data_IF_363557679086
#
_entry.id   IF_363557679086
#
_cell.length_a   1.000
_cell.length_b   1.000
_cell.length_c   1.000
_cell.angle_alpha   90.00
_cell.angle_beta   90.00
_cell.angle_gamma   90.00
#
_symmetry.space_group_name_H-M   'P 1'
#
loop_
_entity.id
_entity.type
_entity.pdbx_description
1 polymer ?
#
# COMPACT_ATOMS: atom_id res chain seq x y z
N UNK A 1 11.96 -6.58 37.23
CA UNK A 1 12.44 -7.95 38.14
C UNK A 1 11.83 -8.67 36.80
N UNK A 2 12.98 -9.05 35.71
CA UNK A 2 12.20 -10.55 34.56
C UNK A 2 12.79 -11.30 35.60
N UNK A 3 11.56 -11.98 36.26
CA UNK A 3 11.57 -13.39 37.05
C UNK A 3 12.30 -14.39 35.87
N UNK A 4 13.67 -14.82 36.10
CA UNK A 4 14.35 -16.17 35.40
C UNK A 4 12.95 -17.04 35.11
N UNK A 5 12.89 -17.62 33.82
CA UNK A 5 11.69 -18.54 33.18
C UNK A 5 12.20 -19.66 33.57
N UNK A 6 13.28 -20.02 34.21
CA UNK A 6 13.88 -21.25 34.34
C UNK A 6 13.91 -22.62 35.29
N UNK A 7 12.52 -22.24 35.73
CA UNK A 7 11.68 -23.44 37.14
C UNK A 7 10.21 -23.46 36.60
N UNK A 8 9.80 -23.50 35.08
CA UNK A 8 8.38 -24.04 34.86
C UNK A 8 8.18 -24.98 33.93
N UNK A 9 7.78 -25.96 34.59
CA UNK A 9 7.60 -27.20 34.00
C UNK A 9 6.36 -26.84 32.79
N UNK A 10 6.92 -28.06 32.01
CA UNK A 10 6.17 -27.93 30.42
C UNK A 10 4.78 -27.26 30.69
N UNK A 11 3.67 -27.34 31.39
CA UNK A 11 2.57 -27.18 31.41
C UNK A 11 2.49 -25.70 31.38
N UNK A 12 3.43 -24.88 32.39
CA UNK A 12 3.68 -23.51 33.08
C UNK A 12 3.76 -22.68 31.42
N UNK A 13 4.65 -23.24 31.04
CA UNK A 13 5.42 -22.65 29.20
C UNK A 13 4.23 -22.57 28.38
N UNK A 14 3.24 -23.97 28.30
CA UNK A 14 2.02 -24.19 27.17
C UNK A 14 0.79 -23.33 27.70
N UNK A 15 0.52 -23.30 29.07
CA UNK A 15 -0.38 -22.15 29.39
C UNK A 15 0.37 -20.49 29.42
N UNK A 16 1.47 -19.81 29.38
CA UNK A 16 1.60 -18.34 28.95
C UNK A 16 1.60 -18.55 27.28
N UNK A 17 1.93 -19.53 26.62
CA UNK A 17 2.03 -19.58 25.27
C UNK A 17 0.44 -19.67 25.00
N UNK A 18 -0.91 -19.93 25.34
CA UNK A 18 -2.01 -20.40 25.07
C UNK A 18 -2.60 -18.98 25.72
N UNK A 19 -2.21 -18.13 26.47
CA UNK A 19 -2.78 -16.89 27.07
C UNK A 19 -2.09 -15.52 25.92
N UNK A 20 -0.97 -15.93 25.58
CA UNK A 20 -0.63 -15.11 24.45
C UNK A 20 -1.48 -15.13 23.02
N UNK A 21 -1.91 -16.46 22.84
CA UNK A 21 -2.81 -16.94 21.83
C UNK A 21 -4.24 -16.23 22.05
N UNK A 22 -4.87 -15.99 23.58
CA UNK A 22 -5.80 -15.63 23.83
C UNK A 22 -5.89 -14.40 23.56
N UNK A 23 -4.98 -13.60 24.32
CA UNK A 23 -4.64 -12.14 23.86
C UNK A 23 -4.64 -11.54 22.39
N UNK A 24 -4.21 -12.50 21.55
CA UNK A 24 -4.39 -11.90 20.09
C UNK A 24 -5.24 -12.20 19.66
N UNK A 25 -6.41 -13.24 19.45
CA UNK A 25 -7.43 -13.48 18.98
C UNK A 25 -8.50 -12.39 19.89
N UNK A 26 -8.18 -12.28 20.82
CA UNK A 26 -9.41 -11.17 21.66
C UNK A 26 -8.74 -9.87 20.82
N UNK A 27 -7.44 -9.42 20.52
CA UNK A 27 -7.33 -8.38 19.91
C UNK A 27 -7.56 -8.42 18.74
N UNK A 28 -7.76 -9.50 17.67
CA UNK A 28 -8.63 -9.76 16.40
C UNK A 28 -9.89 -9.53 16.27
N UNK A 29 -10.46 -9.80 17.19
CA UNK A 29 -11.81 -9.67 17.66
C UNK A 29 -12.80 -8.07 17.81
N UNK A 30 -11.59 -7.55 18.97
CA UNK A 30 -11.89 -6.43 18.91
C UNK A 30 -11.56 -5.25 17.62
N UNK A 31 -10.56 -5.52 17.06
CA UNK A 31 -10.19 -4.84 15.32
C UNK A 31 -11.60 -5.12 14.53
N UNK A 32 -11.97 -6.10 14.63
CA UNK A 32 -12.91 -6.71 13.39
C UNK A 32 -14.19 -5.98 14.12
N UNK A 33 -14.61 -5.90 15.54
CA UNK A 33 -15.46 -4.68 15.67
C UNK A 33 -15.49 -3.34 15.48
N UNK A 34 -14.35 -3.21 15.62
CA UNK A 34 -14.06 -1.55 15.44
C UNK A 34 -14.19 -1.10 14.02
N UNK A 35 -13.63 -1.83 13.03
CA UNK A 35 -13.99 -2.11 11.46
C UNK A 35 -15.03 -2.13 11.12
N UNK A 36 -16.37 -2.52 11.51
CA UNK A 36 -17.38 -2.75 11.85
C UNK A 36 -18.33 -1.25 12.32
N UNK A 37 -17.62 -0.60 12.82
CA UNK A 37 -18.61 0.95 13.94
C UNK A 37 -17.70 1.75 13.08
N UNK A 38 -16.46 1.66 12.67
CA UNK A 38 -15.83 3.04 11.69
C UNK A 38 -16.69 2.69 10.08
N UNK A 39 -17.18 1.54 9.66
CA UNK A 39 -17.97 1.50 8.38
C UNK A 39 -18.91 2.28 8.74
N UNK A 40 -19.83 2.15 9.75
CA UNK A 40 -21.32 2.85 9.91
C UNK A 40 -20.82 4.58 10.12
N UNK A 41 -19.53 4.57 10.78
CA UNK A 41 -19.30 6.12 10.99
C UNK A 41 -18.98 7.01 9.51
N UNK A 42 -18.26 6.26 8.43
CA UNK A 42 -18.48 6.81 6.91
C UNK A 42 -19.94 7.37 6.34
N UNK A 43 -21.13 7.11 7.56
CA UNK A 43 -22.14 7.72 6.81
C UNK A 43 -22.80 8.74 7.99
N UNK A 44 -21.91 8.82 9.13
CA UNK A 44 -22.31 9.52 10.09
C UNK A 44 -22.55 11.49 9.60
N UNK A 45 -21.57 11.61 8.78
CA UNK A 45 -21.81 13.23 8.09
C UNK A 45 -22.84 13.49 7.24
N UNK A 46 -23.80 14.33 7.78
CA UNK A 46 -24.81 14.63 6.77
C UNK A 46 -25.03 14.29 5.41
N UNK A 47 -24.98 13.42 4.28
CA UNK A 47 -25.08 13.63 3.03
C UNK A 47 -24.44 12.73 2.44
N UNK A 48 -23.11 11.45 3.15
CA UNK A 48 -22.89 10.66 2.62
C UNK A 48 -21.36 11.35 2.28
N UNK A 49 -20.67 10.19 1.72
CA UNK A 49 -19.58 10.89 0.59
C UNK A 49 -19.83 12.12 -0.37
N UNK A 50 -19.25 13.01 -0.30
CA UNK A 50 -19.47 13.60 -1.67
C UNK A 50 -19.82 13.78 -2.90
N UNK A 51 -20.59 13.62 -3.64
CA UNK A 51 -20.94 13.76 -4.89
C UNK A 51 -20.69 14.54 -6.21
N UNK A 52 -20.19 14.35 -7.10
CA UNK A 52 -20.26 15.15 -8.28
C UNK A 52 -21.46 15.77 -9.11
N UNK A 53 -22.37 15.22 -8.96
CA UNK A 53 -24.16 15.74 -8.80
C UNK A 53 -24.26 16.61 -8.11
N UNK A 54 -24.34 16.84 -6.98
CA UNK A 54 -24.15 17.27 -6.13
C UNK A 54 -23.71 19.15 -6.20
N UNK A 55 -22.79 19.24 -6.99
CA UNK A 55 -21.88 20.26 -7.18
C UNK A 55 -21.81 20.95 -8.55
N UNK A 56 -22.18 19.95 -9.37
CA UNK A 56 -22.23 20.91 -11.07
C UNK A 56 -23.73 21.05 -11.01
N UNK A 57 -23.93 21.80 -11.52
CA UNK A 57 -24.69 22.92 -12.13
C UNK A 57 -25.79 22.51 -13.01
N UNK A 58 -26.97 21.15 -12.55
CA UNK A 58 -27.40 20.17 -13.29
C UNK A 58 -28.26 21.11 -14.68
N UNK A 59 -28.66 22.27 -14.16
CA UNK A 59 -29.48 23.10 -15.17
C UNK A 59 -28.42 23.83 -16.62
N UNK A 60 -27.26 24.14 -15.91
CA UNK A 60 -26.14 24.90 -16.71
C UNK A 60 -25.84 23.47 -17.51
N UNK A 61 -25.42 22.55 -17.00
CA UNK A 61 -24.47 21.66 -17.80
C UNK A 61 -25.46 21.22 -18.94
N UNK A 62 -26.88 20.53 -18.37
CA UNK A 62 -27.76 20.49 -19.72
C UNK A 62 -28.32 21.71 -20.65
N UNK A 63 -28.18 22.70 -20.34
CA UNK A 63 -27.53 24.06 -21.46
C UNK A 63 -26.42 23.29 -22.31
N UNK A 64 -25.18 23.61 -21.74
CA UNK A 64 -24.31 23.07 -22.35
C UNK A 64 -23.80 22.75 -22.88
N UNK A 65 -24.35 21.23 -22.77
CA UNK A 65 -24.71 19.45 -23.44
C UNK A 65 -25.47 19.81 -24.75
N UNK A 66 -26.96 20.87 -24.54
CA UNK A 66 -27.92 20.98 -26.03
C UNK A 66 -27.20 21.84 -27.00
N UNK A 67 -26.35 22.74 -26.44
CA UNK A 67 -25.57 23.75 -27.27
C UNK A 67 -24.46 22.65 -27.96
N UNK A 68 -23.78 21.90 -27.08
CA UNK A 68 -22.62 20.77 -27.98
C UNK A 68 -23.34 20.09 -29.14
N UNK A 69 -24.94 19.35 -28.58
CA UNK A 69 -25.68 18.93 -29.94
C UNK A 69 -26.26 19.42 -31.12
N UNK A 70 -26.47 20.77 -30.99
CA UNK A 70 -26.94 21.61 -31.66
C UNK A 70 -25.48 22.24 -32.73
N UNK A 71 -24.23 22.50 -32.18
CA UNK A 71 -23.17 22.57 -32.93
C UNK A 71 -22.83 21.38 -33.65
N UNK A 72 -23.36 19.56 -32.96
CA UNK A 72 -22.72 18.86 -33.92
C UNK A 72 -23.57 18.55 -34.88
N UNK A 73 -24.81 18.85 -34.68
CA UNK A 73 -25.87 18.39 -35.90
C UNK A 73 -25.55 19.74 -37.08
N UNK A 74 -25.16 21.28 -36.61
CA UNK A 74 -24.74 22.29 -38.01
C UNK A 74 -23.54 22.03 -38.74
N UNK A 75 -22.31 21.68 -37.58
CA UNK A 75 -21.40 20.33 -38.43
C UNK A 75 -21.90 19.47 -39.07
N UNK A 76 -22.60 18.50 -38.80
CA UNK A 76 -23.27 17.33 -39.45
C UNK A 76 -23.78 17.77 -40.80
N UNK A 77 -24.34 18.53 -41.08
CA UNK A 77 -25.41 18.68 -42.28
C UNK A 77 -24.74 19.83 -43.11
N UNK A 78 -23.64 20.81 -42.36
CA UNK A 78 -22.33 21.26 -43.54
C UNK A 78 -21.76 20.24 -43.91
N UNK A 79 -21.08 19.11 -43.36
CA UNK A 79 -20.35 18.18 -43.99
C UNK A 79 -20.67 17.40 -44.84
N UNK A 80 -21.75 17.45 -45.29
CA UNK A 80 -22.96 16.44 -45.97
C UNK A 80 -23.43 17.43 -47.29
N UNK A 81 -23.39 18.45 -46.97
CA UNK A 81 -23.48 19.33 -48.17
C UNK A 81 -21.79 19.81 -48.75
N UNK A 82 -20.96 19.65 -48.00
CA UNK A 82 -19.27 19.78 -48.75
C UNK A 82 -19.04 18.59 -49.55
N UNK A 83 -19.47 17.57 -49.01
CA UNK A 83 -19.40 16.24 -49.61
C UNK A 83 -19.84 16.51 -51.26
N UNK A 84 -21.20 16.25 -51.11
CA UNK A 84 -22.01 16.56 -52.26
C UNK A 84 -21.59 17.90 -53.48
N UNK A 85 -20.95 18.48 -52.95
CA UNK A 85 -20.39 20.28 -53.11
C UNK A 85 -19.44 19.37 -54.04
N UNK A 86 -18.03 18.79 -53.04
CA UNK A 86 -16.92 18.19 -53.55
C UNK A 86 -17.31 17.38 -54.72
N UNK A 87 -18.07 16.53 -54.80
CA UNK A 87 -18.38 15.16 -55.98
C UNK A 87 -18.74 16.75 -57.32
N UNK A 88 -18.92 17.37 -57.11
CA UNK A 88 -19.85 17.93 -58.04
C UNK A 88 -18.87 18.91 -58.62
N UNK A 89 -17.50 19.82 -58.07
CA UNK A 89 -16.44 20.23 -58.21
C UNK A 89 -15.73 19.26 -58.89
N UNK A 90 -15.60 17.96 -58.38
CA UNK A 90 -15.07 17.07 -59.22
C UNK A 90 -15.00 16.58 -60.68
N UNK A 91 -16.48 16.41 -60.71
CA UNK A 91 -17.23 16.27 -62.06
C UNK A 91 -17.07 17.47 -63.23
N UNK A 92 -17.11 18.60 -62.62
CA UNK A 92 -16.79 19.87 -63.28
C UNK A 92 -15.15 19.84 -63.98
N UNK A 93 -14.08 19.81 -62.83
CA UNK A 93 -13.04 19.74 -63.12
C UNK A 93 -12.26 18.52 -63.77
N UNK A 94 -13.02 17.14 -64.23
CA UNK A 94 -13.41 16.21 -64.56
C UNK A 94 -13.50 16.56 -66.03
N UNK A 95 -14.72 17.29 -66.56
CA UNK A 95 -15.37 17.98 -67.85
C UNK A 95 -14.62 18.86 -68.30
N UNK A 96 -14.03 19.84 -67.69
CA UNK A 96 -12.94 20.64 -68.36
C UNK A 96 -11.86 20.11 -68.59
N UNK A 97 -11.36 18.97 -67.88
CA UNK A 97 -9.95 17.93 -68.44
C UNK A 97 -10.19 17.63 -69.46
N UNK A 98 -11.45 16.83 -69.47
CA UNK A 98 -11.54 15.49 -70.84
C UNK A 98 -11.89 16.85 -72.07
N UNK A 99 -12.85 17.91 -71.97
CA UNK A 99 -12.40 18.48 -73.03
C UNK A 99 -11.49 19.68 -73.05
N UNK A 100 -10.72 19.46 -72.30
CA UNK A 100 -9.25 20.37 -72.93
C UNK A 100 -7.98 19.39 -73.58
N UNK A 101 -8.42 17.83 -73.24
CA UNK A 101 -7.61 17.01 -73.68
C UNK A 101 -8.02 16.73 -75.48
N UNK A 102 -9.65 16.46 -74.98
CA UNK A 102 -10.31 16.54 -76.68
C UNK A 102 -9.89 18.08 -77.68
N UNK A 103 -9.94 19.09 -77.41
CA UNK A 103 -9.80 19.84 -77.75
C UNK A 103 -7.99 20.04 -78.55
N UNK A 104 -6.94 19.50 -77.31
CA UNK A 104 -5.50 19.14 -77.71
C UNK A 104 -5.69 18.19 -78.77
N UNK A 105 -6.47 17.08 -78.62
CA UNK A 105 -6.32 15.97 -79.86
C UNK A 105 -6.66 16.55 -81.06
N UNK A 106 -7.75 17.23 -81.56
CA UNK A 106 -8.48 18.01 -82.68
C UNK A 106 -7.32 18.64 -82.85
N UNK A 107 -6.65 19.87 -82.55
CA UNK A 107 -5.37 20.81 -82.78
C UNK A 107 -4.49 19.92 -83.48
N UNK A 108 -4.02 18.61 -82.57
CA UNK A 108 -3.20 17.74 -83.04
C UNK A 108 -3.06 17.13 -84.77
N UNK A 109 -4.69 16.88 -84.68
CA UNK A 109 -5.09 16.48 -86.25
C UNK A 109 -5.40 17.02 -86.97
N UNK A 110 -5.75 18.29 -86.87
CA UNK A 110 -6.09 19.14 -87.50
C UNK A 110 -4.86 20.16 -88.17
N UNK A 111 -3.81 20.10 -87.04
CA UNK A 111 -1.92 20.62 -87.59
C UNK A 111 -1.55 19.98 -88.68
N UNK A 112 -2.29 18.74 -88.96
CA UNK A 112 -1.27 18.02 -90.58
C UNK A 112 -2.98 18.30 -91.52
N UNK A 113 -3.57 19.02 -91.79
CA UNK A 113 -4.49 19.40 -92.73
C UNK A 113 -4.60 20.68 -93.12
N UNK A 114 -4.46 21.59 -92.46
CA UNK A 114 -3.99 22.97 -93.26
C UNK A 114 -5.00 23.97 -92.70
N UNK A 115 -3.87 25.20 -92.94
CA UNK A 115 -5.10 27.12 -92.53
C UNK A 115 -5.06 26.97 -91.26
N UNK A 116 -4.52 27.48 -90.49
CA UNK A 116 -5.27 27.63 -88.94
C UNK A 116 -5.20 29.27 -88.59
N UNK A 117 -5.59 30.06 -89.29
CA UNK A 117 -5.62 31.62 -88.91
C UNK A 117 -6.95 32.27 -89.29
N UNK A 118 -8.22 31.72 -89.21
CA UNK A 118 -9.27 32.35 -88.87
C UNK A 118 -10.19 30.91 -89.01
N UNK A 119 -10.62 30.56 -87.92
CA UNK A 119 -11.32 28.85 -88.10
C UNK A 119 -12.57 29.51 -87.26
N UNK A 120 -13.84 29.75 -87.22
CA UNK A 120 -15.01 30.18 -86.66
C UNK A 120 -15.08 28.79 -85.37
N UNK A 121 -14.56 27.62 -85.43
CA UNK A 121 -14.63 26.35 -85.04
C UNK A 121 -13.51 26.27 -84.00
N UNK A 122 -12.94 26.88 -84.32
CA UNK A 122 -11.77 27.71 -82.97
C UNK A 122 -12.51 28.24 -81.70
N UNK A 123 -13.10 29.09 -82.34
CA UNK A 123 -13.56 30.71 -81.28
C UNK A 123 -14.64 29.76 -80.85
N UNK A 124 -15.42 28.46 -81.25
CA UNK A 124 -16.90 28.25 -80.70
C UNK A 124 -16.49 27.21 -79.53
N UNK A 125 -15.03 26.20 -79.91
CA UNK A 125 -14.33 25.31 -78.92
C UNK A 125 -13.68 25.96 -77.44
N UNK A 126 -13.20 27.57 -77.96
CA UNK A 126 -12.92 28.02 -77.14
C UNK A 126 -13.57 28.60 -75.93
N UNK A 127 -14.69 29.04 -76.87
CA UNK A 127 -15.79 29.70 -75.90
C UNK A 127 -16.70 28.34 -74.65
N UNK A 128 -16.62 27.18 -75.51
CA UNK A 128 -16.70 25.81 -74.66
C UNK A 128 -16.19 26.20 -73.57
N UNK A 129 -14.87 25.90 -73.70
CA UNK A 129 -13.50 25.68 -72.58
C UNK A 129 -13.77 26.57 -71.79
N UNK A 130 -14.22 27.96 -71.71
CA UNK A 130 -14.00 29.05 -71.12
C UNK A 130 -15.37 28.84 -70.11
N UNK A 131 -16.60 28.51 -71.02
CA UNK A 131 -17.65 28.23 -70.02
C UNK A 131 -17.45 27.36 -68.82
N UNK A 132 -16.74 25.95 -69.41
CA UNK A 132 -16.45 24.77 -68.66
C UNK A 132 -15.42 25.39 -67.22
N UNK A 133 -14.58 26.47 -67.88
CA UNK A 133 -13.56 26.69 -66.36
C UNK A 133 -14.36 27.47 -65.61
N UNK A 134 -14.88 28.65 -66.04
CA UNK A 134 -15.91 29.26 -65.23
C UNK A 134 -16.84 28.58 -64.37
N UNK A 135 -17.31 27.40 -64.51
CA UNK A 135 -18.17 26.89 -63.92
C UNK A 135 -17.32 25.80 -63.06
N UNK A 136 -15.98 25.34 -63.25
CA UNK A 136 -14.75 24.93 -62.38
C UNK A 136 -14.29 25.82 -61.45
N UNK A 137 -14.24 26.94 -61.43
CA UNK A 137 -14.21 28.24 -61.02
C UNK A 137 -15.40 28.54 -59.56
N UNK A 138 -16.51 28.20 -60.25
CA UNK A 138 -17.60 28.46 -59.38
C UNK A 138 -17.69 28.22 -58.27
N UNK A 139 -17.74 26.52 -58.81
CA UNK A 139 -17.95 25.47 -57.72
C UNK A 139 -16.34 25.13 -57.15
N UNK A 140 -15.13 25.94 -57.02
CA UNK A 140 -14.06 25.94 -56.14
C UNK A 140 -14.62 27.12 -55.38
N UNK A 141 -14.94 28.15 -55.47
CA UNK A 141 -15.66 29.40 -54.80
C UNK A 141 -16.50 28.93 -53.66
N UNK A 142 -17.48 28.21 -53.89
CA UNK A 142 -18.47 27.59 -53.30
C UNK A 142 -18.08 26.38 -52.03
N UNK A 143 -16.91 26.17 -52.02
CA UNK A 143 -16.13 24.73 -51.26
C UNK A 143 -15.09 25.87 -50.36
N UNK A 144 -14.92 27.31 -50.75
CA UNK A 144 -14.32 28.29 -49.74
C UNK A 144 -14.80 28.63 -49.12
N UNK A 145 -16.62 29.30 -49.00
CA UNK A 145 -17.29 29.50 -48.67
C UNK A 145 -17.40 28.52 -47.38
N UNK A 146 -17.47 26.95 -48.12
CA UNK A 146 -18.11 26.12 -46.61
C UNK A 146 -17.22 26.20 -45.74
N UNK A 147 -15.80 25.82 -46.64
CA UNK A 147 -14.65 25.76 -45.55
C UNK A 147 -14.48 27.02 -44.50
N UNK A 148 -14.91 28.27 -44.93
CA UNK A 148 -15.05 29.36 -43.99
C UNK A 148 -15.93 29.17 -43.40
N UNK A 149 -17.18 28.64 -43.44
CA UNK A 149 -18.05 28.13 -42.33
C UNK A 149 -18.16 27.09 -41.60
N UNK A 150 -17.07 25.79 -41.69
CA UNK A 150 -16.37 24.95 -41.19
C UNK A 150 -15.70 25.79 -39.92
N UNK A 151 -15.02 26.55 -40.60
CA UNK A 151 -14.18 27.09 -39.35
C UNK A 151 -14.46 28.15 -38.48
N UNK A 152 -15.46 28.50 -38.85
CA UNK A 152 -16.37 29.56 -37.95
C UNK A 152 -16.85 28.21 -36.65
N UNK A 153 -17.58 27.72 -37.32
CA UNK A 153 -18.34 26.77 -36.25
C UNK A 153 -17.13 25.72 -35.28
N UNK A 154 -16.15 25.35 -35.95
CA UNK A 154 -14.95 24.89 -35.60
C UNK A 154 -14.67 25.96 -33.79
N UNK A 155 -14.55 27.07 -34.36
CA UNK A 155 -13.92 28.26 -33.28
C UNK A 155 -14.90 28.37 -32.17
N UNK A 156 -16.23 28.22 -32.80
CA UNK A 156 -17.31 28.18 -31.85
C UNK A 156 -18.03 26.81 -30.85
N UNK A 157 -16.93 25.78 -31.46
CA UNK A 157 -17.56 24.77 -30.86
C UNK A 157 -16.05 24.79 -29.80
N UNK A 158 -15.07 25.64 -30.00
CA UNK A 158 -13.36 25.51 -29.05
C UNK A 158 -13.96 26.53 -27.90
N UNK A 159 -15.13 27.28 -27.98
CA UNK A 159 -15.51 28.38 -27.13
C UNK A 159 -16.65 27.81 -26.74
N UNK A 160 -17.04 26.66 -26.62
CA UNK A 160 -18.39 25.87 -25.87
C UNK A 160 -17.34 24.82 -25.30
N UNK A 161 -16.29 24.39 -25.74
CA UNK A 161 -15.75 23.08 -24.60
C UNK A 161 -14.85 24.09 -23.87
N UNK A 162 -14.23 25.30 -24.12
CA UNK A 162 -13.54 25.91 -22.79
C UNK A 162 -14.53 26.38 -21.74
N UNK A 163 -16.10 26.59 -22.24
CA UNK A 163 -16.98 26.69 -21.23
C UNK A 163 -17.50 25.71 -20.95
N UNK A 164 -17.16 24.55 -21.15
CA UNK A 164 -17.84 22.99 -20.42
C UNK A 164 -16.20 22.80 -19.21
N UNK A 165 -15.15 23.07 -19.98
CA UNK A 165 -14.01 23.05 -19.01
C UNK A 165 -13.78 23.64 -17.99
N UNK A 166 -14.59 25.17 -17.91
CA UNK A 166 -14.32 26.13 -16.94
C UNK A 166 -15.55 25.87 -15.78
N UNK A 167 -16.53 25.61 -16.38
CA UNK A 167 -17.84 24.79 -15.38
C UNK A 167 -17.44 23.58 -14.76
N UNK A 168 -16.84 22.65 -15.05
CA UNK A 168 -16.36 21.52 -14.89
C UNK A 168 -15.45 21.86 -13.63
N UNK A 169 -13.88 22.49 -13.97
CA UNK A 169 -13.21 22.68 -13.05
C UNK A 169 -14.00 23.56 -11.46
N UNK A 170 -14.66 24.44 -11.78
CA UNK A 170 -15.63 24.87 -10.63
C UNK A 170 -15.96 23.86 -9.98
N UNK A 171 -16.69 22.81 -10.60
CA UNK A 171 -17.81 21.94 -9.85
C UNK A 171 -16.28 21.25 -9.22
N UNK A 172 -15.61 20.59 -10.03
CA UNK A 172 -14.38 20.10 -9.27
C UNK A 172 -13.60 20.67 -8.30
N UNK A 173 -13.31 22.14 -8.36
CA UNK A 173 -12.89 22.64 -6.88
C UNK A 173 -13.78 22.96 -5.60
N UNK A 174 -15.17 22.79 -6.31
CA UNK A 174 -16.33 22.33 -4.81
C UNK A 174 -16.27 21.41 -4.27
N UNK A 175 -16.41 20.27 -5.12
CA UNK A 175 -16.21 19.11 -4.82
C UNK A 175 -14.51 18.51 -4.02
N UNK A 176 -13.48 19.39 -3.91
CA UNK A 176 -12.60 18.40 -3.53
C UNK A 176 -12.37 19.43 -2.12
N UNK A 177 -13.48 20.73 -1.95
CA UNK A 177 -13.27 20.92 -0.75
C UNK A 177 -14.32 20.96 0.34
N UNK A 178 -15.65 20.23 -0.53
CA UNK A 178 -16.30 18.92 0.20
C UNK A 178 -15.64 18.00 0.68
N UNK A 179 -15.06 17.25 0.33
CA UNK A 179 -14.30 16.39 -0.01
C UNK A 179 -12.87 16.52 1.03
N UNK A 180 -12.64 17.21 1.60
CA UNK A 180 -11.24 17.96 2.28
C UNK A 180 -12.34 17.95 3.91
N UNK A 181 -13.57 18.96 3.65
CA UNK A 181 -14.46 18.76 4.66
C UNK A 181 -14.97 17.42 5.36
N UNK A 182 -15.45 16.68 4.74
CA UNK A 182 -16.00 15.39 4.76
C UNK A 182 -14.98 14.87 5.47
N UNK A 183 -13.75 14.67 4.75
CA UNK A 183 -12.26 13.80 5.87
C UNK A 183 -12.21 14.60 6.76
N UNK A 184 -11.97 15.81 6.88
CA UNK A 184 -11.36 15.80 8.44
C UNK A 184 -12.74 15.84 9.42
N UNK A 185 -14.01 16.03 8.86
CA UNK A 185 -15.25 15.09 9.97
C UNK A 185 -14.96 13.90 10.32
N UNK A 186 -14.99 13.10 9.32
CA UNK A 186 -14.71 11.55 10.00
C UNK A 186 -13.48 11.39 10.64
N UNK A 187 -12.38 12.06 10.16
CA UNK A 187 -11.37 11.93 10.57
C UNK A 187 -11.48 12.73 12.09
N UNK A 188 -11.87 13.56 12.53
CA UNK A 188 -12.76 14.21 13.90
C UNK A 188 -12.89 13.31 14.34
N UNK A 189 -14.14 12.84 14.08
CA UNK A 189 -15.18 11.40 14.78
C UNK A 189 -14.11 10.10 14.54
N UNK A 190 -13.45 9.71 13.90
CA UNK A 190 -12.42 8.23 14.72
C UNK A 190 -11.43 9.16 15.53
N UNK A 191 -10.79 9.99 15.79
CA UNK A 191 -9.82 10.85 16.22
C UNK A 191 -10.39 10.71 17.95
N UNK A 192 -11.62 11.15 17.59
CA UNK A 192 -12.64 11.39 19.32
C UNK A 192 -12.61 9.68 19.73
N UNK A 193 -13.29 8.45 18.97
CA UNK A 193 -13.26 7.28 19.22
C UNK A 193 -12.21 6.96 19.72
N UNK A 194 -10.97 6.99 18.85
CA UNK A 194 -9.28 6.26 18.96
C UNK A 194 -8.94 6.72 20.23
N UNK A 195 -8.55 8.13 20.49
CA UNK A 195 -7.94 8.72 21.26
C UNK A 195 -8.22 8.13 23.22
N UNK A 196 -9.94 8.46 23.44
CA UNK A 196 -10.25 7.81 24.66
C UNK A 196 -9.49 5.95 24.80
N UNK A 197 -9.96 4.80 23.90
CA UNK A 197 -9.31 3.72 23.86
C UNK A 197 -7.79 3.80 23.88
N UNK A 198 -7.20 4.49 24.02
CA UNK A 198 -5.64 4.64 23.62
C UNK A 198 -5.18 5.04 24.85
N UNK A 199 -6.07 6.11 25.51
CA UNK A 199 -5.47 6.39 27.17
C UNK A 199 -6.06 5.42 27.68
N UNK A 200 -7.38 4.86 27.78
CA UNK A 200 -7.62 3.67 28.61
C UNK A 200 -6.53 2.28 28.36
N UNK A 201 -6.28 2.45 26.98
CA UNK A 201 -5.28 1.70 27.29
C UNK A 201 -4.01 1.45 27.37
N UNK A 202 -3.34 2.88 27.47
CA UNK A 202 -2.46 2.94 27.94
C UNK A 202 -2.05 3.17 29.87
N UNK A 203 -3.00 3.32 30.39
CA UNK A 203 -3.37 3.56 31.66
C UNK A 203 -3.63 2.09 32.33
N UNK A 204 -4.86 1.14 31.62
CA UNK A 204 -4.40 0.18 32.00
C UNK A 204 -3.10 -0.97 31.95
N UNK A 205 -2.42 -0.80 30.64
CA UNK A 205 -0.89 -1.51 30.66
C UNK A 205 0.08 -0.96 32.15
N UNK A 206 0.08 0.48 31.85
CA UNK A 206 0.86 1.19 33.42
C UNK A 206 0.47 0.37 34.73
N UNK A 207 -0.92 0.63 34.99
CA UNK A 207 -1.75 0.07 36.54
C UNK A 207 -1.59 -1.20 36.51
N UNK A 208 -2.04 -2.32 35.67
CA UNK A 208 -2.69 -3.56 35.13
C UNK A 208 -1.57 -4.45 34.82
N UNK A 209 0.03 -4.52 34.19
CA UNK A 209 0.83 -5.67 33.47
C UNK A 209 1.15 -6.24 34.48
N UNK A 210 0.85 -6.80 36.08
CA UNK A 210 1.00 -7.76 36.36
C UNK A 210 -0.16 -8.40 37.23
N UNK A 211 -1.31 -7.75 37.05
CA UNK A 211 -2.33 -8.77 37.62
C UNK A 211 -2.78 -9.86 37.06
N UNK A 212 -3.40 -11.12 37.34
CA UNK A 212 -3.68 -12.20 36.81
C UNK A 212 -4.36 -12.51 35.64
N UNK A 213 -4.91 -11.41 34.99
CA UNK A 213 -5.23 -11.14 33.70
C UNK A 213 -5.06 -10.28 33.31
N UNK A 214 -3.22 -10.57 33.02
CA UNK A 214 -2.20 -9.67 32.43
C UNK A 214 -2.99 -10.20 30.89
N UNK A 215 -2.95 -10.87 30.25
CA UNK A 215 -3.21 -11.57 28.64
C UNK A 215 -4.16 -10.73 28.20
N UNK A 216 -5.68 -10.06 28.79
CA UNK A 216 -6.27 -9.28 28.18
C UNK A 216 -6.04 -7.96 28.64
N UNK A 217 -5.24 -7.81 29.24
CA UNK A 217 -4.36 -6.08 29.23
C UNK A 217 -3.79 -5.71 27.66
N UNK A 218 -2.89 -7.33 27.25
CA UNK A 218 -1.83 -6.88 26.53
C UNK A 218 -2.86 -7.12 25.02
N UNK A 219 -4.05 -7.95 24.68
CA UNK A 219 -4.44 -7.57 24.01
C UNK A 219 -5.32 -6.24 23.81
N UNK A 220 -5.79 -6.27 24.80
CA UNK A 220 -6.45 -4.73 24.27
C UNK A 220 -5.57 -3.86 24.21
N UNK A 221 -4.10 -3.48 24.72
CA UNK A 221 -3.15 -2.79 23.96
C UNK A 221 -3.04 -2.75 22.84
N UNK A 222 -2.73 -4.61 22.14
CA UNK A 222 -2.96 -4.44 20.66
C UNK A 222 -3.42 -3.79 19.89
N UNK A 223 -5.17 -4.30 20.80
CA UNK A 223 -5.73 -3.67 19.84
C UNK A 223 -5.87 -2.08 19.58
N UNK A 224 -5.58 -1.49 20.95
CA UNK A 224 -5.62 0.20 20.93
C UNK A 224 -4.12 0.77 19.74
N UNK A 225 -3.21 -0.30 20.10
CA UNK A 225 -2.11 -0.22 19.31
C UNK A 225 -2.64 -0.17 17.41
N UNK A 226 -3.49 -1.12 17.26
CA UNK A 226 -3.45 -2.13 15.73
C UNK A 226 -4.58 -0.88 15.34
N UNK A 227 -5.69 -0.25 16.40
CA UNK A 227 -6.94 0.85 15.56
C UNK A 227 -5.82 2.09 15.94
N UNK A 228 -4.31 2.44 16.51
CA UNK A 228 -4.25 4.01 15.88
C UNK A 228 -3.69 3.61 14.98
N UNK A 229 -2.67 2.48 14.37
CA UNK A 229 -1.85 2.47 12.91
C UNK A 229 -2.91 1.95 12.05
N UNK A 230 -3.97 1.13 11.91
CA UNK A 230 -4.05 0.36 11.03
C UNK A 230 -6.25 1.42 10.43
N UNK A 231 -6.37 1.95 11.44
CA UNK A 231 -7.94 2.41 11.35
C UNK A 231 -7.84 3.64 11.32
N UNK A 232 -7.12 4.85 12.58
CA UNK A 232 -6.87 6.08 12.43
C UNK A 232 -5.53 6.38 11.68
N UNK A 233 -4.76 6.01 11.25
CA UNK A 233 -3.75 6.92 10.50
C UNK A 233 -4.20 6.68 8.98
N UNK A 234 -4.59 5.90 8.33
CA UNK A 234 -4.84 5.61 6.89
C UNK A 234 -5.58 6.39 6.06
N UNK A 235 -6.09 7.56 7.08
CA UNK A 235 -7.08 8.59 6.80
C UNK A 235 -7.30 10.05 6.98
N UNK A 236 -5.91 10.11 7.92
CA UNK A 236 -5.59 11.18 7.43
C UNK A 236 -4.79 11.70 6.19
N UNK A 237 -5.27 13.33 6.07
CA UNK A 237 -5.40 13.89 4.34
C UNK A 237 -4.03 13.69 3.79
N UNK A 238 -2.98 14.45 4.49
CA UNK A 238 -1.79 14.81 4.22
C UNK A 238 -0.77 14.05 5.34
N UNK A 239 -0.68 13.59 6.15
CA UNK A 239 0.31 13.39 6.73
C UNK A 239 0.21 12.07 7.77
N UNK A 240 -0.74 10.96 7.54
CA UNK A 240 -0.94 10.14 8.11
C UNK A 240 0.40 8.86 7.85
N UNK A 241 0.77 8.89 6.62
CA UNK A 241 1.81 7.86 6.45
C UNK A 241 3.34 8.17 7.15
N UNK A 242 3.75 9.97 7.36
CA UNK A 242 4.20 10.39 7.91
C UNK A 242 4.79 10.16 9.72
N UNK A 243 3.35 9.95 10.42
CA UNK A 243 3.21 10.21 11.34
C UNK A 243 3.12 8.79 12.17
N UNK A 244 2.29 7.24 11.03
CA UNK A 244 3.08 6.49 10.97
C UNK A 244 4.60 5.71 11.54
N UNK A 245 5.22 6.23 10.32
CA UNK A 245 6.50 5.84 10.47
C UNK A 245 7.41 6.20 11.34
N UNK A 246 6.93 7.70 11.97
CA UNK A 246 7.42 8.26 13.50
C UNK A 246 7.28 7.56 14.40
N UNK A 247 6.06 7.20 14.76
CA UNK A 247 5.61 6.43 15.86
C UNK A 247 6.22 4.95 15.97
N UNK A 248 6.27 4.18 14.92
CA UNK A 248 6.53 2.93 14.78
C UNK A 248 8.03 3.17 15.11
N UNK A 249 8.86 3.82 14.24
CA UNK A 249 10.73 4.17 14.31
C UNK A 249 10.70 4.91 16.21
N UNK A 250 9.77 5.58 16.48
CA UNK A 250 10.16 5.54 18.49
C UNK A 250 9.75 4.52 18.63
N UNK A 251 8.52 3.26 18.94
CA UNK A 251 8.16 2.47 19.56
C UNK A 251 9.47 1.39 19.37
N UNK A 252 10.08 1.11 18.16
CA UNK A 252 10.99 0.06 18.00
C UNK A 252 12.36 0.19 18.54
N UNK A 253 13.03 1.99 18.55
CA UNK A 253 13.89 2.75 19.29
C UNK A 253 13.70 2.06 20.81
N UNK A 254 12.01 2.79 21.17
CA UNK A 254 12.11 2.62 22.34
C UNK A 254 12.46 1.14 22.88
N UNK A 255 11.67 -0.01 22.24
CA UNK A 255 11.48 -1.34 22.81
C UNK A 255 13.08 -2.10 22.43
N UNK A 256 13.37 -1.51 21.00
CA UNK A 256 15.06 -2.36 21.04
C UNK A 256 16.24 -1.87 22.06
N UNK A 257 16.03 -0.67 22.92
CA UNK A 257 16.84 0.27 23.87
C UNK A 257 16.54 -0.70 25.32
N UNK A 258 15.47 -0.79 25.64
CA UNK A 258 14.83 -1.58 26.45
C UNK A 258 15.30 -2.61 26.43
N UNK A 259 15.24 -4.02 25.21
CA UNK A 259 15.76 -5.36 25.38
C UNK A 259 17.06 -5.32 25.40
N UNK A 260 18.15 -4.76 24.75
CA UNK A 260 19.16 -3.92 24.77
C UNK A 260 20.35 -4.23 26.52
N UNK A 261 19.09 -3.17 27.21
CA UNK A 261 19.51 -2.70 28.37
C UNK A 261 19.01 -4.06 29.24
N UNK A 262 18.40 -4.36 28.98
CA UNK A 262 17.88 -6.03 29.63
C UNK A 262 18.53 -7.29 29.78
N UNK A 263 19.53 -7.10 27.77
CA UNK A 263 20.31 -8.23 27.80
C UNK A 263 21.50 -7.78 28.51
N UNK A 264 21.43 -6.59 28.46
CA UNK A 264 23.51 -6.33 29.32
C UNK A 264 22.96 -6.45 30.80
N UNK A 265 22.09 -6.49 31.70
CA UNK A 265 22.23 -6.54 33.08
C UNK A 265 21.97 -8.03 32.92
N UNK A 266 21.41 -8.58 32.13
CA UNK A 266 21.32 -9.86 32.45
C UNK A 266 22.43 -10.62 31.93
N UNK A 267 23.74 -10.22 31.29
CA UNK A 267 25.14 -10.95 30.80
C UNK A 267 25.82 -10.12 32.11
N UNK A 268 26.05 -9.40 32.59
CA UNK A 268 26.63 -8.70 33.33
C UNK A 268 26.24 -9.27 35.12
N UNK A 269 25.12 -9.72 35.27
CA UNK A 269 24.58 -11.17 37.06
C UNK A 269 24.85 -11.98 36.78
N UNK A 270 25.61 -12.63 35.01
CA UNK A 270 25.90 -14.40 34.69
C UNK A 270 27.20 -13.60 34.58
N UNK A 271 28.06 -12.86 34.33
CA UNK A 271 29.53 -13.04 34.14
C UNK A 271 29.86 -12.52 35.85
N UNK A 272 29.12 -11.76 36.85
CA UNK A 272 29.34 -11.91 38.08
C UNK A 272 29.08 -13.44 38.73
N UNK A 273 28.43 -14.26 38.60
CA UNK A 273 28.47 -15.52 39.19
C UNK A 273 29.32 -16.63 38.48
N UNK A 274 30.10 -15.72 37.57
CA UNK A 274 30.89 -16.67 36.96
C UNK A 274 32.33 -16.57 38.20
N UNK A 275 32.38 -15.26 38.62
CA UNK A 275 33.67 -14.99 39.33
C UNK A 275 33.49 -15.28 40.76
N UNK A 276 32.51 -15.90 41.19
CA UNK A 276 32.29 -16.29 42.21
C UNK A 276 33.18 -17.81 42.69
N UNK A 277 32.80 -18.35 44.57
CA UNK A 277 33.57 -19.56 44.14
C UNK A 277 33.12 -20.87 44.02
N UNK A 278 34.20 -21.64 43.65
CA UNK A 278 33.15 -23.27 42.87
C UNK A 278 32.37 -23.56 43.81
N UNK A 279 32.87 -23.57 45.11
CA UNK A 279 31.69 -24.57 46.01
C UNK A 279 30.31 -23.78 46.24
N UNK A 280 30.11 -22.66 46.53
CA UNK A 280 28.80 -22.48 46.54
C UNK A 280 28.09 -22.17 45.42
N UNK A 281 28.79 -22.13 43.83
CA UNK A 281 27.92 -22.09 42.86
C UNK A 281 27.20 -23.44 42.68
N UNK A 282 28.27 -24.35 42.89
CA UNK A 282 27.54 -25.72 42.82
C UNK A 282 25.93 -26.10 44.42
N UNK A 283 26.30 -25.37 45.50
CA UNK A 283 25.24 -25.27 45.92
C UNK A 283 23.62 -24.20 45.66
N UNK A 284 24.13 -23.65 44.71
CA UNK A 284 23.00 -22.75 44.11
C UNK A 284 22.36 -22.80 42.87
N UNK A 285 23.16 -24.41 41.78
CA UNK A 285 22.25 -24.94 41.31
C UNK A 285 20.90 -26.03 41.63
N UNK A 286 20.02 -25.31 40.80
CA UNK A 286 18.89 -26.22 41.43
C UNK A 286 18.69 -27.21 40.74
N UNK A 287 17.85 -28.43 40.73
CA UNK A 287 18.35 -29.89 40.75
C UNK A 287 17.54 -29.78 38.95
N UNK A 288 16.81 -28.98 38.74
CA UNK A 288 16.14 -29.02 37.16
C UNK A 288 16.84 -28.70 36.07
N UNK A 289 17.77 -27.41 36.56
CA UNK A 289 18.65 -26.82 35.71
C UNK A 289 19.67 -27.64 35.42
N UNK A 290 20.43 -28.44 36.52
CA UNK A 290 21.23 -29.60 36.42
C UNK A 290 20.72 -30.77 35.13
N UNK A 291 19.64 -31.55 35.42
CA UNK A 291 18.90 -32.72 34.83
C UNK A 291 18.67 -32.03 33.51
N UNK A 292 18.42 -31.04 32.74
CA UNK A 292 18.01 -30.21 31.82
C UNK A 292 19.59 -29.85 31.08
N UNK A 293 20.67 -29.51 31.56
CA UNK A 293 22.09 -29.37 31.39
C UNK A 293 22.24 -30.34 30.94
N UNK A 294 22.48 -31.64 31.82
CA UNK A 294 22.45 -33.33 31.63
C UNK A 294 22.38 -33.74 29.49
N UNK A 295 21.00 -33.56 29.78
CA UNK A 295 19.73 -33.94 28.72
C UNK A 295 20.58 -33.26 27.29
N UNK A 296 21.16 -31.83 27.63
CA UNK A 296 22.02 -31.23 26.31
C UNK A 296 23.36 -30.97 26.07
N UNK A 297 24.20 -31.96 27.06
CA UNK A 297 25.50 -31.96 27.56
C UNK A 297 25.88 -30.43 27.34
N UNK A 298 25.81 -30.03 28.29
CA UNK A 298 26.15 -28.66 28.43
C UNK A 298 26.32 -28.34 30.08
N UNK A 299 27.15 -27.52 30.19
CA UNK A 299 27.45 -27.59 31.79
C UNK A 299 26.54 -26.32 32.32
N UNK A 300 26.02 -26.70 33.65
CA UNK A 300 24.63 -26.02 34.23
C UNK A 300 24.80 -24.88 34.69
N UNK A 301 26.53 -24.56 35.02
CA UNK A 301 26.74 -22.78 35.64
C UNK A 301 26.90 -22.28 34.15
N UNK A 302 28.10 -22.73 33.34
CA UNK A 302 28.64 -21.95 31.69
C UNK A 302 27.90 -22.11 30.99
N UNK A 303 26.45 -22.85 31.03
CA UNK A 303 25.89 -23.79 29.34
C UNK A 303 26.85 -23.76 28.44
N UNK A 304 27.76 -23.71 28.19
CA UNK A 304 28.83 -24.30 27.37
C UNK A 304 28.81 -25.91 27.15
N UNK A 305 28.76 -26.05 25.95
CA UNK A 305 29.01 -27.38 26.04
C UNK A 305 30.40 -28.50 26.35
N UNK A 306 30.26 -29.24 27.22
CA UNK A 306 31.27 -30.16 28.18
C UNK A 306 32.36 -30.91 27.02
N UNK A 307 31.23 -31.82 26.66
CA UNK A 307 31.67 -32.72 25.77
C UNK A 307 32.41 -32.64 24.01
N UNK A 308 33.60 -31.58 24.12
CA UNK A 308 34.00 -31.31 23.14
C UNK A 308 35.27 -32.63 22.23
N UNK A 309 35.44 -33.95 22.84
CA UNK A 309 36.05 -34.63 22.39
C UNK A 309 36.21 -36.02 23.06
N UNK A 310 34.67 -36.57 23.30
CA UNK A 310 34.45 -37.52 24.55
C UNK A 310 33.56 -37.09 25.48
N UNK A 311 32.88 -38.30 25.99
CA UNK A 311 31.81 -38.17 27.16
C UNK A 311 32.63 -37.97 28.52
N UNK A 312 34.03 -38.37 28.78
CA UNK A 312 34.62 -39.09 29.81
C UNK A 312 35.17 -37.52 30.76
N UNK A 313 34.70 -36.06 30.25
CA UNK A 313 35.37 -35.20 31.36
C UNK A 313 34.23 -35.32 32.74
N UNK A 314 35.23 -35.21 33.62
CA UNK A 314 35.00 -34.96 35.09
C UNK A 314 34.58 -33.60 35.53
N UNK A 315 35.60 -33.11 34.81
CA UNK A 315 34.92 -31.20 35.10
C UNK A 315 34.78 -30.86 33.79
N UNK A 316 34.00 -29.46 34.03
CA UNK A 316 33.58 -28.66 32.91
C UNK A 316 35.12 -27.93 32.29
N UNK A 317 35.75 -27.79 31.23
CA UNK A 317 36.94 -27.33 30.80
C UNK A 317 36.97 -25.72 30.57
N UNK A 318 35.06 -25.34 30.52
CA UNK A 318 35.12 -23.93 30.48
C UNK A 318 35.18 -23.05 31.61
N UNK A 319 34.45 -23.93 32.73
CA UNK A 319 34.58 -22.90 34.34
C UNK A 319 35.22 -23.73 35.02
N UNK A 320 35.23 -24.86 35.48
CA UNK A 320 36.18 -25.92 36.05
C UNK A 320 35.10 -26.46 37.28
N UNK A 321 34.13 -26.71 36.67
CA UNK A 321 33.25 -27.01 37.47
C UNK A 321 33.00 -28.90 37.60
N UNK A 322 33.03 -29.27 38.77
CA UNK A 322 32.60 -30.70 38.44
C UNK A 322 31.11 -31.44 38.66
N UNK A 323 31.21 -32.18 37.39
CA UNK A 323 30.27 -32.39 36.45
C UNK A 323 29.54 -33.82 37.24
N UNK A 324 30.91 -34.96 37.08
CA UNK A 324 30.75 -36.24 37.29
C UNK A 324 31.68 -36.65 38.78
N UNK A 325 31.10 -37.90 39.36
CA UNK A 325 31.86 -38.12 40.71
C UNK A 325 31.67 -39.88 40.18
N UNK A 326 32.58 -40.24 40.53
CA UNK A 326 32.60 -41.70 40.69
C UNK A 326 31.83 -42.39 42.19
N UNK A 327 30.92 -43.11 41.88
CA UNK A 327 30.28 -43.32 43.57
C UNK A 327 31.53 -44.94 43.80
N UNK A 328 31.19 -45.19 45.10
CA UNK A 328 31.67 -46.36 45.63
C UNK A 328 31.66 -47.88 44.93
N UNK A 329 30.54 -47.55 44.04
CA UNK A 329 30.45 -48.76 43.65
C UNK A 329 30.96 -49.15 41.72
N UNK A 330 32.08 -48.60 41.57
CA UNK A 330 32.50 -48.12 40.38
C UNK A 330 32.15 -47.00 39.53
N UNK A 331 30.71 -46.36 39.46
CA UNK A 331 29.46 -46.43 38.73
C UNK A 331 29.94 -45.03 38.49
N UNK A 332 29.90 -44.15 37.37
CA UNK A 332 29.91 -42.41 37.19
C UNK A 332 28.66 -42.09 36.94
N UNK A 333 28.65 -41.00 38.23
CA UNK A 333 27.36 -40.28 38.76
C UNK A 333 27.70 -39.09 38.06
N UNK A 334 26.30 -38.53 37.93
CA UNK A 334 26.08 -36.62 37.68
C UNK A 334 26.11 -36.20 38.87
N UNK A 335 27.19 -35.13 39.50
CA UNK A 335 27.12 -35.02 40.47
C UNK A 335 25.95 -33.97 41.41
N UNK A 336 25.19 -33.94 40.80
CA UNK A 336 23.84 -33.07 40.93
C UNK A 336 22.48 -34.08 41.01
N UNK A 337 22.79 -35.36 40.79
CA UNK A 337 21.86 -36.14 41.08
C UNK A 337 21.53 -36.51 43.01
N UNK A 338 20.88 -36.44 43.61
CA UNK A 338 20.66 -36.77 45.02
C UNK A 338 20.61 -38.56 45.02
N UNK A 339 20.86 -39.65 44.48
CA UNK A 339 21.12 -40.64 44.66
C UNK A 339 21.98 -41.04 42.86
N UNK A 340 22.50 -42.21 43.46
CA UNK A 340 23.46 -43.21 42.78
C UNK A 340 22.79 -43.55 41.68
N UNK A 341 22.78 -43.40 40.10
CA UNK A 341 21.76 -43.96 39.31
C UNK A 341 21.94 -45.63 39.04
N UNK A 342 23.05 -46.04 39.99
CA UNK A 342 23.50 -47.76 39.27
C UNK A 342 22.82 -48.46 40.61
N UNK A 343 23.53 -47.72 41.78
CA UNK A 343 23.20 -48.29 43.03
C UNK A 343 21.91 -47.79 44.13
N UNK A 344 21.59 -46.81 43.75
CA UNK A 344 20.60 -46.05 44.55
C UNK A 344 20.87 -45.59 45.67
N UNK A 345 22.47 -45.24 46.70
CA UNK A 345 22.97 -44.88 47.24
C UNK A 345 22.54 -43.06 47.12
N UNK A 346 22.52 -42.10 48.36
CA UNK A 346 22.63 -40.86 48.59
C UNK A 346 23.41 -40.50 48.20
N UNK A 347 24.16 -39.02 47.76
CA UNK A 347 25.07 -38.19 46.92
C UNK A 347 25.14 -37.24 47.95
N UNK A 348 26.20 -37.37 48.44
CA UNK A 348 26.73 -35.59 49.33
C UNK A 348 26.51 -35.49 50.72
N UNK A 349 28.31 -36.02 50.70
CA UNK A 349 28.78 -35.15 52.14
C UNK A 349 30.15 -36.02 52.30
N UNK A 350 31.52 -34.77 52.57
CA UNK A 350 33.00 -35.29 51.80
C UNK A 350 33.34 -36.67 52.51
N UNK A 351 34.22 -37.21 51.51
CA UNK A 351 35.18 -38.29 52.42
C UNK A 351 35.89 -37.43 53.28
N UNK A 352 36.13 -37.62 54.54
CA UNK A 352 36.80 -36.85 55.29
C UNK A 352 38.51 -37.66 54.63
N UNK A 353 39.15 -36.82 54.30
CA UNK A 353 40.83 -37.13 54.38
C UNK A 353 40.82 -38.08 55.77
N UNK A 354 41.71 -38.99 55.31
CA UNK A 354 42.77 -40.03 56.72
C UNK A 354 44.03 -39.40 55.89
#
# INVERSE_FOLDING_TARGET
MLTSSDGLTGPARLLRFASWVIAIVFAVFLNMLGSLVIRDMAFAPSGGPPAIGQFADAPARARLDAARHDLQAQRDALDEKAETIEVTRARAAKAYADEKESFRNWLATRSVTGDSTRDPDIVARTRKLDALQAAAIDWQHRIDVIGDQQRKLASQQAQLDTQIADADAVAERRLDEATRHYALQVFGLRLALTLPILLVASWLFIRYRKVRYWPFVYGFGLFALSAFFIELVPYLPDFGGYIRVLVGIALTVFTGLYMMRAFQRYAERKRLELQQDQGERARTIGYEKAVRSLEKKSCPSCDKQWNLGGDDSTFCVHCGLRLFNVCGCGGRNFFFFPHCHQCGVAQGLPVADQ
#
